data_IF_350838466748
#
_entry.id   IF_350838466748
#
_cell.length_a   1.000
_cell.length_b   1.000
_cell.length_c   1.000
_cell.angle_alpha   90.00
_cell.angle_beta   90.00
_cell.angle_gamma   90.00
#
_symmetry.space_group_name_H-M   'P 1'
#
loop_
_entity.id
_entity.type
_entity.pdbx_description
1 polymer ?
#
# COMPACT_ATOMS: atom_id res chain seq x y z
N UNK A 1 23.75 -2.31 -51.00
CA UNK A 1 23.89 -1.57 -49.56
C UNK A 1 22.87 -0.70 -49.43
N UNK A 2 21.70 0.06 -50.18
CA UNK A 2 20.72 0.58 -49.81
C UNK A 2 19.45 -0.21 -49.14
N UNK A 3 19.77 -1.22 -48.84
CA UNK A 3 18.28 -1.85 -48.43
C UNK A 3 18.49 -2.09 -47.16
N UNK A 4 19.69 -1.63 -46.37
CA UNK A 4 19.87 -1.88 -44.72
C UNK A 4 19.61 -0.36 -44.15
N UNK A 5 18.71 0.55 -44.88
CA UNK A 5 18.56 1.94 -44.17
C UNK A 5 16.52 1.70 -43.80
N UNK A 6 16.51 1.47 -44.94
CA UNK A 6 14.79 1.27 -44.84
C UNK A 6 14.48 0.48 -43.51
N UNK A 7 14.98 -0.72 -42.79
CA UNK A 7 14.80 -1.22 -41.84
C UNK A 7 14.53 -0.69 -40.16
N UNK A 8 15.55 0.36 -40.66
CA UNK A 8 16.20 1.17 -38.99
C UNK A 8 15.27 1.88 -38.52
N UNK A 9 14.12 2.81 -39.93
CA UNK A 9 13.68 3.51 -39.69
C UNK A 9 11.76 3.26 -39.58
N UNK A 10 11.76 2.13 -39.13
CA UNK A 10 10.61 1.68 -39.11
C UNK A 10 10.26 1.14 -37.48
N UNK A 11 11.11 1.36 -37.04
CA UNK A 11 11.44 0.89 -35.63
C UNK A 11 11.04 1.86 -34.55
N UNK A 12 11.54 3.47 -34.34
CA UNK A 12 11.24 4.23 -33.67
C UNK A 12 9.66 4.83 -33.55
N UNK A 13 8.88 4.53 -34.52
CA UNK A 13 7.42 5.02 -34.53
C UNK A 13 6.75 3.82 -33.69
N UNK A 14 7.29 2.48 -33.33
CA UNK A 14 6.49 1.41 -32.61
C UNK A 14 6.78 1.23 -30.93
N UNK A 15 7.85 1.87 -30.82
CA UNK A 15 8.54 2.33 -29.10
C UNK A 15 7.52 3.25 -28.55
N UNK A 16 7.78 4.47 -29.68
CA UNK A 16 6.43 5.18 -29.02
C UNK A 16 5.23 4.85 -28.26
N UNK A 17 4.54 4.08 -29.18
CA UNK A 17 3.13 3.58 -29.06
C UNK A 17 3.26 3.08 -27.53
N UNK A 18 4.07 2.22 -27.65
CA UNK A 18 4.21 0.71 -26.74
C UNK A 18 4.24 1.70 -25.28
N UNK A 19 5.25 2.88 -25.28
CA UNK A 19 5.23 3.43 -24.23
C UNK A 19 4.50 4.28 -23.81
N UNK A 20 3.12 4.51 -24.26
CA UNK A 20 2.22 5.55 -23.98
C UNK A 20 0.94 4.43 -23.50
N UNK A 21 1.24 3.17 -24.14
CA UNK A 21 -0.08 2.21 -23.48
C UNK A 21 0.46 2.19 -21.98
N UNK A 22 1.95 1.49 -21.77
CA UNK A 22 2.23 1.55 -20.48
C UNK A 22 2.03 2.84 -19.55
N UNK A 23 1.74 3.65 -19.81
CA UNK A 23 1.70 4.92 -18.72
C UNK A 23 0.18 5.40 -18.51
N UNK A 24 -0.63 4.82 -19.58
CA UNK A 24 -2.16 5.04 -19.79
C UNK A 24 -2.37 3.48 -18.59
N UNK A 25 -2.00 2.70 -18.53
CA UNK A 25 -2.40 1.24 -17.51
C UNK A 25 -1.66 1.70 -16.38
N UNK A 26 -0.56 2.45 -16.35
CA UNK A 26 -0.12 2.56 -14.90
C UNK A 26 -0.98 3.90 -14.22
N UNK A 27 -1.38 5.14 -14.99
CA UNK A 27 -2.44 6.20 -14.56
C UNK A 27 -3.58 5.31 -14.23
N UNK A 28 -4.36 4.74 -14.92
CA UNK A 28 -5.50 4.05 -14.37
C UNK A 28 -5.78 3.11 -13.33
N UNK A 29 -4.30 2.31 -13.11
CA UNK A 29 -4.04 1.60 -11.57
C UNK A 29 -4.29 2.52 -10.39
N UNK A 30 -3.40 3.52 -10.55
CA UNK A 30 -3.22 4.55 -10.15
C UNK A 30 -4.31 5.13 -9.28
N UNK A 31 -5.39 5.39 -10.38
CA UNK A 31 -6.55 5.93 -9.65
C UNK A 31 -7.03 5.11 -9.17
N UNK A 32 -7.55 3.98 -9.43
CA UNK A 32 -8.14 3.00 -9.30
C UNK A 32 -7.51 2.81 -7.63
N UNK A 33 -6.53 2.67 -7.15
CA UNK A 33 -5.90 2.18 -5.74
C UNK A 33 -6.23 3.41 -5.14
N UNK A 34 -6.22 4.98 -5.85
CA UNK A 34 -6.22 5.84 -5.05
C UNK A 34 -8.10 6.30 -4.21
N UNK A 35 -8.75 5.52 -5.23
CA UNK A 35 -9.79 5.33 -4.61
C UNK A 35 -10.54 4.78 -3.90
N UNK A 36 -10.16 3.68 -4.41
CA UNK A 36 -10.04 2.16 -3.37
C UNK A 36 -9.76 2.85 -2.04
N UNK A 37 -8.19 3.45 -1.77
CA UNK A 37 -7.68 4.32 -0.28
C UNK A 37 -8.88 4.78 0.36
N UNK A 38 -9.30 5.83 -0.50
CA UNK A 38 -10.48 6.72 -0.01
C UNK A 38 -11.65 6.07 0.89
N UNK A 39 -12.13 4.84 0.08
CA UNK A 39 -13.43 3.86 0.41
C UNK A 39 -12.88 3.41 1.67
N UNK A 40 -11.58 2.73 2.03
CA UNK A 40 -10.89 2.01 2.87
C UNK A 40 -10.76 3.13 4.15
N UNK A 41 -10.42 4.68 3.69
CA UNK A 41 -9.77 5.42 4.81
C UNK A 41 -11.46 5.76 5.27
N UNK A 42 -12.16 6.04 4.59
CA UNK A 42 -14.00 6.68 5.57
C UNK A 42 -14.12 5.25 5.99
N UNK A 43 -14.69 4.30 5.27
CA UNK A 43 -14.78 3.13 6.14
C UNK A 43 -14.54 2.58 7.49
N UNK A 44 -12.86 2.57 7.30
CA UNK A 44 -11.99 2.51 8.74
C UNK A 44 -12.44 3.20 9.73
N UNK A 45 -12.74 4.50 9.69
CA UNK A 45 -13.16 5.52 10.89
C UNK A 45 -14.17 5.57 11.03
N UNK A 46 -15.40 5.24 10.36
CA UNK A 46 -16.87 4.69 10.65
C UNK A 46 -16.85 3.06 11.29
N UNK A 47 -16.21 1.92 10.89
CA UNK A 47 -16.07 0.72 11.36
C UNK A 47 -15.26 0.65 12.66
N UNK A 48 -14.61 1.36 13.01
CA UNK A 48 -13.55 1.17 13.66
C UNK A 48 -12.89 -0.53 13.76
N UNK A 49 -12.72 -0.86 12.54
CA UNK A 49 -11.98 -1.78 12.27
C UNK A 49 -10.33 -1.78 11.76
N UNK A 50 -9.59 -2.28 13.12
CA UNK A 50 -8.87 -2.55 12.92
C UNK A 50 -8.21 -3.55 11.97
N UNK A 51 -8.19 -4.54 11.31
CA UNK A 51 -8.07 -5.08 9.99
C UNK A 51 -7.88 -4.33 9.03
N UNK A 52 -9.04 -3.65 8.72
CA UNK A 52 -9.19 -2.63 7.21
C UNK A 52 -8.07 -1.10 7.59
N UNK A 53 -8.28 -1.20 8.64
CA UNK A 53 -7.18 0.28 8.41
C UNK A 53 -5.02 -0.45 8.15
N UNK A 54 -5.29 -1.82 8.81
CA UNK A 54 -4.07 -2.37 8.57
C UNK A 54 -3.84 -2.67 6.74
N UNK A 55 -5.12 -3.37 6.57
CA UNK A 55 -5.21 -3.36 4.71
C UNK A 55 -4.89 -1.75 3.82
N UNK A 56 -5.70 -0.13 4.67
CA UNK A 56 -5.33 1.00 4.08
C UNK A 56 -4.43 1.29 4.20
N UNK A 57 -3.34 0.78 5.40
CA UNK A 57 -1.99 1.04 5.30
C UNK A 57 -1.24 0.23 3.94
N UNK A 58 -1.31 -0.81 4.10
CA UNK A 58 -0.66 -1.92 2.85
C UNK A 58 -0.96 -1.18 1.17
N UNK A 59 -2.40 -0.23 1.19
CA UNK A 59 -2.75 0.15 -0.05
C UNK A 59 -2.54 1.56 -0.24
N UNK A 60 -2.31 2.21 0.56
CA UNK A 60 -1.18 3.65 0.72
C UNK A 60 0.58 3.65 0.28
N UNK A 61 1.12 2.58 0.97
CA UNK A 61 2.30 2.21 0.94
C UNK A 61 2.11 1.89 -0.95
N UNK A 62 1.40 0.37 -1.15
CA UNK A 62 1.04 0.90 -2.88
C UNK A 62 1.09 1.85 -3.62
N UNK A 63 0.14 2.54 -3.16
CA UNK A 63 -0.74 4.05 -3.65
C UNK A 63 1.05 4.98 -4.01
N UNK A 64 1.47 4.85 -2.65
CA UNK A 64 2.40 6.12 -2.72
C UNK A 64 4.16 5.58 -3.68
N UNK A 65 4.08 3.68 -3.85
CA UNK A 65 5.30 2.89 -4.95
C UNK A 65 4.45 3.29 -6.59
N UNK A 66 2.93 3.44 -6.79
CA UNK A 66 2.56 3.46 -8.50
C UNK A 66 2.90 5.02 -8.25
N UNK A 67 2.57 5.84 -7.42
CA UNK A 67 2.76 7.23 -7.79
C UNK A 67 4.15 7.86 -7.92
N UNK A 68 5.18 7.03 -6.91
CA UNK A 68 6.65 7.46 -7.09
C UNK A 68 7.18 7.00 -8.81
N UNK A 69 6.68 5.38 -8.57
CA UNK A 69 7.01 4.67 -10.14
C UNK A 69 6.23 5.55 -11.46
N UNK A 70 5.40 6.18 -11.41
CA UNK A 70 4.77 7.25 -12.82
C UNK A 70 5.36 8.51 -13.04
N UNK A 71 5.73 9.26 -11.74
CA UNK A 71 6.68 10.09 -11.56
C UNK A 71 7.99 10.24 -12.34
N UNK A 72 8.48 8.72 -11.74
CA UNK A 72 9.80 8.47 -12.11
C UNK A 72 9.90 8.62 -13.99
N UNK A 73 8.98 7.30 -14.48
CA UNK A 73 8.77 7.55 -16.16
C UNK A 73 8.33 9.02 -16.48
N UNK A 74 7.85 9.95 -15.67
CA UNK A 74 7.44 10.97 -16.46
C UNK A 74 8.89 12.01 -16.33
N UNK A 75 9.56 11.80 -15.33
CA UNK A 75 10.82 12.41 -14.83
C UNK A 75 12.29 11.63 -15.50
N UNK A 76 11.95 10.63 -16.20
CA UNK A 76 13.00 10.03 -16.73
C UNK A 76 13.50 11.20 -18.22
N UNK A 77 12.37 11.83 -18.61
CA UNK A 77 12.77 12.56 -19.80
C UNK A 77 13.66 13.86 -19.35
N UNK A 78 14.26 13.99 -17.77
CA UNK A 78 14.45 15.30 -16.87
C UNK A 78 15.76 14.92 -16.01
N UNK A 79 16.41 14.44 -16.44
CA UNK A 79 17.83 13.96 -15.86
C UNK A 79 17.54 12.72 -14.48
N UNK A 80 18.86 12.06 -14.30
CA UNK A 80 19.51 11.78 -13.04
C UNK A 80 19.94 12.01 -11.84
N UNK A 81 19.35 11.09 -10.60
CA UNK A 81 19.93 11.17 -9.74
C UNK A 81 19.23 12.14 -8.53
N UNK A 82 17.87 11.09 -8.25
CA UNK A 82 17.59 11.22 -6.78
C UNK A 82 17.98 10.09 -5.85
N UNK A 83 18.84 9.91 -4.79
CA UNK A 83 19.07 9.31 -3.84
C UNK A 83 18.17 9.02 -2.79
N UNK A 84 17.62 7.46 -3.46
CA UNK A 84 16.63 6.57 -2.20
C UNK A 84 15.48 7.44 -1.90
N UNK A 85 14.31 6.98 -1.91
CA UNK A 85 12.93 7.40 -1.20
C UNK A 85 13.33 6.33 -0.24
N UNK A 86 14.06 6.28 1.13
CA UNK A 86 13.90 5.50 2.24
C UNK A 86 13.39 5.97 3.68
N UNK A 87 13.03 5.25 4.25
CA UNK A 87 12.37 5.89 5.71
C UNK A 87 10.35 5.92 5.58
N UNK A 88 10.24 6.14 4.52
CA UNK A 88 8.23 6.64 4.70
C UNK A 88 7.77 4.86 5.17
N UNK A 89 8.57 4.02 4.66
CA UNK A 89 7.69 2.41 5.08
C UNK A 89 7.39 2.10 6.37
N UNK A 90 9.53 2.62 7.06
CA UNK A 90 9.28 2.56 8.37
C UNK A 90 8.22 3.20 9.55
N UNK A 91 8.62 4.93 9.08
CA UNK A 91 7.48 5.51 9.87
C UNK A 91 5.70 4.93 9.83
N UNK A 92 5.72 4.76 8.95
CA UNK A 92 4.13 3.94 8.56
C UNK A 92 3.55 2.91 9.27
N UNK A 93 4.55 2.25 9.59
CA UNK A 93 4.67 1.28 10.15
C UNK A 93 4.24 1.29 11.96
N UNK A 94 5.42 2.01 12.23
CA UNK A 94 6.07 1.99 13.39
C UNK A 94 4.19 3.25 13.94
N UNK A 95 4.19 4.14 13.34
CA UNK A 95 2.69 4.77 13.48
C UNK A 95 1.67 3.75 14.01
N UNK A 96 1.23 3.01 12.81
CA UNK A 96 0.42 1.71 12.76
C UNK A 96 0.35 0.93 14.43
N UNK A 97 1.52 0.21 14.67
CA UNK A 97 1.99 -0.11 15.97
C UNK A 97 1.61 0.50 16.73
N UNK A 98 1.99 1.97 17.00
CA UNK A 98 1.38 2.90 18.22
C UNK A 98 -0.32 2.99 17.93
N UNK A 99 -1.38 3.14 16.87
CA UNK A 99 -2.58 3.25 16.77
C UNK A 99 -2.77 1.49 17.49
N UNK A 100 -2.11 0.69 17.25
CA UNK A 100 -2.71 -0.45 18.10
C UNK A 100 -2.70 -0.56 19.06
N UNK A 101 -1.37 -0.71 19.94
CA UNK A 101 -1.52 -0.12 21.30
C UNK A 101 -2.09 0.68 22.05
N UNK A 102 -2.11 1.81 21.51
CA UNK A 102 -3.43 3.06 22.28
C UNK A 102 -4.81 3.34 22.11
N UNK A 103 -5.78 1.48 21.72
CA UNK A 103 -7.08 1.51 21.49
C UNK A 103 -7.26 0.78 22.51
N UNK A 104 -7.12 1.52 23.67
CA UNK A 104 -7.83 1.22 24.95
C UNK A 104 -9.34 1.40 24.94
N UNK A 105 -10.42 1.31 23.96
CA UNK A 105 -11.65 1.14 23.77
C UNK A 105 -11.83 0.19 22.38
N UNK A 106 -11.71 -0.79 22.68
CA UNK A 106 -11.89 -1.93 21.97
C UNK A 106 -13.12 -1.70 21.42
N UNK A 107 -13.87 -1.13 20.33
CA UNK A 107 -15.33 -0.97 20.10
C UNK A 107 -14.86 -2.92 18.98
N UNK A 108 -16.81 -2.97 19.13
CA UNK A 108 -16.99 -3.79 18.57
C UNK A 108 -17.05 -3.54 16.98
N UNK A 109 -16.60 -4.13 15.58
CA UNK A 109 -16.90 -3.94 14.60
C UNK A 109 -18.47 -3.93 13.89
N UNK A 110 -18.35 -2.35 13.76
CA UNK A 110 -19.65 -1.98 13.18
C UNK A 110 -20.04 -2.01 12.11
N UNK A 111 -21.09 -2.74 11.46
CA UNK A 111 -21.46 -3.25 10.08
C UNK A 111 -20.32 -3.88 9.26
N UNK A 112 -20.39 -5.14 9.73
CA UNK A 112 -19.37 -6.31 9.43
C UNK A 112 -19.62 -6.57 7.96
N UNK A 113 -20.96 -6.23 7.67
CA UNK A 113 -21.48 -6.91 6.09
C UNK A 113 -20.74 -5.52 4.62
N UNK A 114 -20.62 -4.17 5.31
CA UNK A 114 -20.27 -3.21 4.87
C UNK A 114 -18.42 -3.27 4.51
N UNK A 115 -17.72 -3.80 5.21
CA UNK A 115 -16.32 -4.27 4.95
C UNK A 115 -16.28 -5.27 4.46
N UNK A 116 -17.23 -6.46 4.32
CA UNK A 116 -16.98 -7.78 3.48
C UNK A 116 -17.27 -7.46 2.67
N UNK A 117 -18.10 -6.75 1.77
CA UNK A 117 -18.41 -5.99 0.37
C UNK A 117 -17.05 -5.18 0.06
N UNK A 118 -16.38 -4.30 0.85
CA UNK A 118 -15.68 -3.46 0.36
C UNK A 118 -14.11 -4.10 0.04
N UNK A 119 -13.97 -5.58 0.88
CA UNK A 119 -13.16 -6.31 0.83
C UNK A 119 -12.72 -6.76 -0.39
N UNK A 120 -14.07 -7.56 -0.91
CA UNK A 120 -14.59 -7.73 -2.30
C UNK A 120 -14.44 -6.93 -3.36
N UNK A 121 -14.37 -5.59 -3.18
CA UNK A 121 -14.42 -4.49 -4.08
C UNK A 121 -12.52 -4.66 -4.30
N UNK A 122 -11.71 -4.27 -3.37
CA UNK A 122 -10.26 -4.48 -2.77
C UNK A 122 -10.07 -5.29 -3.96
N UNK A 123 -10.52 -6.86 -3.46
CA UNK A 123 -9.62 -8.13 -4.62
C UNK A 123 -10.08 -7.93 -5.89
N UNK A 124 -10.96 -6.73 -6.14
CA UNK A 124 -11.51 -7.45 -7.45
C UNK A 124 -10.63 -5.85 -8.41
N UNK A 125 -9.89 -5.24 -7.84
CA UNK A 125 -9.27 -3.74 -7.95
C UNK A 125 -7.91 -4.31 -8.37
N UNK A 126 -7.51 -5.52 -7.00
CA UNK A 126 -6.50 -5.38 -7.12
C UNK A 126 -5.89 -6.97 -8.42
N UNK A 127 -7.17 -7.17 -8.74
CA UNK A 127 -6.92 -8.57 -10.08
C UNK A 127 -6.30 -7.56 -11.07
N UNK A 128 -7.75 -6.56 -10.86
CA UNK A 128 -7.47 -5.71 -12.31
C UNK A 128 -5.65 -4.79 -12.51
N UNK A 129 -5.39 -4.93 -11.37
CA UNK A 129 -4.40 -3.67 -11.67
C UNK A 129 -3.26 -5.15 -11.69
N UNK A 130 -3.15 -6.28 -10.83
CA UNK A 130 -2.45 -7.56 -11.47
C UNK A 130 -2.32 -7.64 -12.95
N UNK A 131 -3.81 -7.97 -13.69
CA UNK A 131 -4.06 -8.56 -15.24
C UNK A 131 -3.02 -7.35 -15.69
N UNK A 132 -3.48 -5.84 -15.28
CA UNK A 132 -2.77 -4.35 -16.27
C UNK A 132 -1.29 -4.66 -16.16
N UNK A 133 -0.81 -4.42 -14.83
CA UNK A 133 -0.02 -3.93 -14.71
C UNK A 133 1.40 -5.46 -14.49
N UNK A 134 0.77 -6.61 -14.57
CA UNK A 134 1.55 -7.81 -13.73
C UNK A 134 1.80 -7.93 -11.97
N UNK A 135 1.00 -6.62 -11.68
CA UNK A 135 1.28 -6.86 -10.01
C UNK A 135 1.95 -5.38 -9.79
N UNK A 136 1.40 -5.17 -8.32
CA UNK A 136 2.07 -3.45 -8.29
C UNK A 136 3.87 -3.70 -7.77
N UNK A 137 3.86 -5.28 -7.50
CA UNK A 137 5.78 -5.55 -7.33
C UNK A 137 6.42 -5.80 -8.40
N UNK A 138 5.58 -6.15 -9.50
CA UNK A 138 6.43 -6.49 -10.40
C UNK A 138 6.93 -5.60 -10.92
N UNK A 139 6.10 -3.94 -10.90
CA UNK A 139 6.37 -3.32 -11.99
C UNK A 139 7.92 -2.34 -11.31
N UNK A 140 8.38 -2.00 -10.69
CA UNK A 140 9.18 -1.78 -9.69
C UNK A 140 10.97 -2.00 -10.11
N UNK A 141 10.79 -3.70 -10.22
CA UNK A 141 11.86 -4.49 -10.84
C UNK A 141 11.73 -4.72 -12.16
N UNK A 142 10.74 -4.76 -12.80
CA UNK A 142 10.40 -4.69 -14.21
C UNK A 142 10.59 -3.31 -14.77
N UNK A 143 10.89 -2.58 -14.33
CA UNK A 143 10.95 -0.91 -15.11
C UNK A 143 12.63 -0.77 -14.96
N UNK A 144 13.04 -1.08 -13.82
CA UNK A 144 14.87 -1.10 -13.93
C UNK A 144 15.20 -2.18 -14.59
N UNK A 145 15.10 -3.29 -14.93
CA UNK A 145 15.49 -4.28 -15.75
C UNK A 145 15.01 -3.69 -17.38
N UNK A 146 13.85 -3.61 -17.38
CA UNK A 146 13.46 -3.33 -18.99
C UNK A 146 14.35 -2.01 -19.23
N UNK A 147 14.55 -0.90 -18.70
CA UNK A 147 15.38 0.47 -18.99
C UNK A 147 16.88 -0.40 -19.00
N UNK A 148 17.11 -1.15 -18.86
CA UNK A 148 18.53 -1.55 -18.80
C UNK A 148 18.89 -2.59 -20.05
N UNK A 149 18.05 -2.95 -20.83
CA UNK A 149 17.81 -3.73 -21.46
C UNK A 149 16.96 -3.38 -23.09
N UNK A 150 17.10 -1.68 -23.04
CA UNK A 150 16.59 -1.30 -24.14
C UNK A 150 16.96 -1.80 -25.92
N UNK A 151 16.15 -2.68 -26.50
CA UNK A 151 16.99 -3.44 -28.08
C UNK A 151 16.58 -4.86 -27.45
N UNK A 152 16.74 -5.74 -26.76
CA UNK A 152 16.09 -6.90 -26.74
C UNK A 152 14.84 -7.41 -27.15
N UNK A 153 14.38 -7.94 -27.75
CA UNK A 153 12.55 -8.80 -27.71
C UNK A 153 12.44 -8.85 -26.49
N UNK A 154 10.98 -8.61 -26.13
CA UNK A 154 10.19 -8.93 -25.24
C UNK A 154 10.46 -10.65 -25.35
N UNK A 155 10.34 -11.20 -24.20
CA UNK A 155 10.35 -12.19 -24.05
C UNK A 155 8.75 -12.64 -22.82
N UNK A 156 7.81 -13.21 -23.12
CA UNK A 156 6.72 -13.54 -22.68
C UNK A 156 6.71 -14.04 -21.13
N UNK A 157 8.02 -15.48 -21.43
CA UNK A 157 8.38 -16.07 -20.40
C UNK A 157 8.79 -15.58 -19.29
N UNK A 158 9.60 -13.89 -19.12
CA UNK A 158 10.46 -13.46 -18.66
C UNK A 158 9.56 -12.22 -17.34
N UNK A 159 7.84 -12.56 -17.86
CA UNK A 159 7.25 -12.60 -16.24
C UNK A 159 7.34 -13.27 -16.20
N UNK A 160 6.86 -14.72 -15.86
CA UNK A 160 6.53 -15.79 -15.63
C UNK A 160 7.94 -16.30 -14.51
N UNK A 161 9.01 -15.91 -15.32
CA UNK A 161 10.49 -16.20 -14.31
C UNK A 161 10.67 -15.45 -13.62
N UNK A 162 10.12 -14.31 -13.56
CA UNK A 162 10.73 -13.28 -12.47
C UNK A 162 9.65 -12.98 -10.92
N UNK A 163 8.46 -13.52 -11.53
CA UNK A 163 7.20 -13.77 -10.43
C UNK A 163 7.59 -14.29 -9.11
N UNK A 164 7.98 -13.20 -8.38
CA UNK A 164 8.41 -13.59 -7.23
C UNK A 164 6.79 -14.08 -6.39
N UNK A 165 6.63 -15.30 -5.77
CA UNK A 165 5.54 -16.02 -4.94
C UNK A 165 5.40 -14.84 -3.86
N UNK A 166 6.23 -14.75 -3.21
CA UNK A 166 6.52 -13.96 -2.24
C UNK A 166 5.68 -12.71 -2.02
N UNK A 167 5.97 -11.50 -2.85
CA UNK A 167 5.21 -10.47 -2.92
C UNK A 167 3.74 -10.56 -3.45
N UNK A 168 3.07 -11.75 -4.57
CA UNK A 168 1.87 -12.18 -4.85
C UNK A 168 1.13 -12.58 -3.43
N UNK A 169 1.57 -13.24 -2.49
CA UNK A 169 1.40 -13.62 -0.74
C UNK A 169 0.71 -12.58 -0.36
N UNK A 170 2.18 -11.41 -0.24
CA UNK A 170 2.54 -10.34 0.27
C UNK A 170 1.25 -9.34 0.15
N UNK A 171 0.76 -9.38 -1.12
CA UNK A 171 -0.31 -7.98 -1.51
C UNK A 171 -1.59 -8.78 -1.66
N UNK A 172 -1.97 -10.19 -1.10
CA UNK A 172 -3.20 -11.04 -1.54
C UNK A 172 -3.46 -11.23 0.22
N UNK A 173 -2.88 -11.18 0.54
CA UNK A 173 -2.41 -11.99 2.12
C UNK A 173 -3.94 -10.65 3.03
N UNK A 174 -3.43 -9.81 3.13
CA UNK A 174 -4.21 -8.84 3.73
C UNK A 174 -5.77 -8.56 3.27
N UNK A 175 -5.87 -9.06 1.83
CA UNK A 175 -6.89 -8.85 1.29
C UNK A 175 -7.89 -9.94 2.39
N UNK A 176 -7.21 -11.28 1.96
CA UNK A 176 -7.71 -12.85 2.62
C UNK A 176 -7.95 -12.49 4.11
N UNK A 177 -6.91 -11.97 4.90
CA UNK A 177 -7.38 -11.74 5.95
C UNK A 177 -8.23 -10.51 6.38
N UNK A 178 -8.99 -9.88 5.69
CA UNK A 178 -10.01 -8.44 6.51
C UNK A 178 -11.48 -9.68 5.66
N UNK A 179 -11.29 -10.59 4.86
CA UNK A 179 -12.05 -11.20 4.08
C UNK A 179 -12.63 -12.24 5.21
N UNK A 180 -11.38 -12.97 5.87
CA UNK A 180 -11.67 -14.47 7.02
C UNK A 180 -11.95 -13.38 8.29
N UNK A 181 -11.60 -12.39 8.50
CA UNK A 181 -11.66 -11.49 10.14
C UNK A 181 -13.32 -11.07 9.70
N UNK A 182 -14.00 -10.95 8.32
CA UNK A 182 -15.06 -10.37 8.47
C UNK A 182 -15.93 -11.32 8.09
N UNK A 183 -15.76 -12.30 7.82
CA UNK A 183 -16.50 -13.61 7.32
C UNK A 183 -16.51 -14.30 8.98
N UNK A 184 -15.34 -14.26 9.96
CA UNK A 184 -15.56 -15.11 11.14
C UNK A 184 -16.84 -14.11 11.74
N UNK A 185 -16.57 -13.24 11.72
CA UNK A 185 -17.48 -12.07 12.31
C UNK A 185 -19.38 -12.60 12.36
N UNK A 186 -19.46 -12.49 10.98
CA UNK A 186 -20.58 -12.52 10.19
C UNK A 186 -20.81 -13.82 11.11
N UNK A 187 -20.61 -14.56 10.92
CA UNK A 187 -20.51 -16.22 10.96
C UNK A 187 -21.20 -16.40 13.15
N UNK A 188 -19.48 -15.69 13.47
CA UNK A 188 -20.07 -15.57 14.85
C UNK A 188 -21.24 -15.30 15.44
N UNK A 189 -21.91 -13.92 14.79
CA UNK A 189 -22.96 -12.81 14.60
C UNK A 189 -24.26 -13.70 14.74
N UNK A 190 -24.17 -14.79 13.83
CA UNK A 190 -25.34 -15.41 13.08
C UNK A 190 -25.74 -16.42 14.23
N UNK A 191 -24.80 -17.08 14.71
CA UNK A 191 -24.76 -18.54 15.68
C UNK A 191 -24.66 -17.91 17.28
N UNK A 192 -25.08 -16.77 17.77
CA UNK A 192 -25.61 -15.83 18.66
C UNK A 192 -24.13 -16.58 19.80
N UNK A 193 -23.31 -16.34 19.12
CA UNK A 193 -21.90 -16.30 20.04
C UNK A 193 -22.26 -15.36 21.62
N UNK A 194 -21.81 -15.56 22.68
CA UNK A 194 -21.27 -14.68 23.55
C UNK A 194 -20.67 -13.33 22.68
N UNK A 195 -20.96 -12.16 22.86
CA UNK A 195 -20.62 -10.64 22.34
C UNK A 195 -19.39 -10.59 22.81
N UNK A 196 -18.92 -11.05 23.98
CA UNK A 196 -17.78 -10.64 24.74
C UNK A 196 -16.62 -11.24 23.88
N UNK A 197 -16.77 -12.30 23.26
CA UNK A 197 -15.51 -12.81 22.10
C UNK A 197 -15.29 -12.23 21.11
N UNK A 198 -16.04 -11.76 20.40
CA UNK A 198 -16.25 -11.05 18.71
C UNK A 198 -15.51 -9.73 19.38
N UNK A 199 -15.62 -9.28 20.16
CA UNK A 199 -14.70 -7.78 20.58
C UNK A 199 -13.34 -8.13 20.25
N UNK A 200 -12.47 -9.34 19.91
CA UNK A 200 -11.02 -9.66 19.90
C UNK A 200 -11.05 -10.62 18.81
N UNK A 201 -11.84 -10.68 17.81
CA UNK A 201 -11.67 -11.27 16.51
C UNK A 201 -10.69 -9.92 15.53
N UNK A 202 -10.94 -9.08 15.56
CA UNK A 202 -10.18 -7.85 14.52
C UNK A 202 -9.02 -7.79 15.07
N UNK A 203 -8.79 -7.26 16.40
CA UNK A 203 -7.31 -7.10 17.08
C UNK A 203 -6.72 -8.48 16.35
N UNK A 204 -6.77 -9.13 16.54
CA UNK A 204 -6.29 -10.66 16.57
C UNK A 204 -6.14 -11.07 15.09
N UNK A 205 -6.46 -10.12 14.07
CA UNK A 205 -6.84 -10.74 12.76
C UNK A 205 -5.64 -9.52 12.46
N UNK A 206 -5.67 -8.39 12.53
CA UNK A 206 -4.97 -7.22 12.42
C UNK A 206 -3.39 -7.58 12.97
N UNK A 207 -3.22 -7.97 14.14
CA UNK A 207 -1.84 -8.38 14.24
C UNK A 207 -1.35 -9.43 13.70
N UNK A 208 -2.03 -10.67 13.24
CA UNK A 208 -1.82 -11.74 12.52
C UNK A 208 -1.21 -11.03 11.18
N UNK A 209 -2.02 -10.20 10.50
CA UNK A 209 -2.05 -9.36 9.23
C UNK A 209 -0.21 -8.95 9.23
N UNK A 210 -0.39 -8.11 10.67
CA UNK A 210 0.85 -7.02 10.43
C UNK A 210 2.25 -7.94 10.79
N UNK A 211 1.96 -9.78 11.25
CA UNK A 211 3.09 -10.59 11.72
C UNK A 211 3.11 -11.05 9.96
N UNK A 212 2.15 -11.04 9.34
CA UNK A 212 2.53 -11.47 7.62
C UNK A 212 3.29 -10.82 7.10
N UNK A 213 2.85 -9.49 7.16
CA UNK A 213 3.48 -8.37 6.19
C UNK A 213 4.77 -7.65 6.52
N UNK A 214 5.38 -7.85 8.19
CA UNK A 214 6.16 -8.19 8.23
C UNK A 214 7.33 -9.29 8.34
N UNK A 215 7.16 -10.44 8.32
CA UNK A 215 7.79 -11.89 7.64
C UNK A 215 7.84 -11.73 6.33
N UNK A 216 6.87 -11.22 5.22
CA UNK A 216 7.09 -11.04 3.80
C UNK A 216 8.10 -10.16 3.28
N UNK A 217 8.32 -9.18 4.66
CA UNK A 217 9.22 -8.05 4.55
C UNK A 217 11.01 -8.32 4.35
N UNK A 218 10.83 -9.64 5.57
CA UNK A 218 12.41 -9.75 6.50
C UNK A 218 13.22 -10.22 5.16
N UNK A 219 12.75 -10.33 4.14
CA UNK A 219 13.80 -11.00 3.10
C UNK A 219 14.67 -9.64 2.68
N UNK A 220 14.27 -8.78 3.34
CA UNK A 220 14.89 -7.13 2.58
C UNK A 220 15.93 -7.16 4.25
N UNK A 221 17.55 -6.87 3.80
CA UNK A 221 18.46 -6.57 4.79
C UNK A 221 18.13 -5.38 5.68
N UNK A 222 17.89 -4.66 5.38
CA UNK A 222 16.86 -3.38 6.56
C UNK A 222 16.51 -4.14 7.84
N UNK A 223 15.45 -5.02 7.51
CA UNK A 223 15.09 -5.66 9.01
C UNK A 223 16.15 -6.37 9.77
N UNK A 224 17.18 -6.74 9.23
CA UNK A 224 17.94 -7.28 9.93
C UNK A 224 18.89 -6.44 11.16
N UNK A 225 19.22 -5.23 10.09
CA UNK A 225 19.57 -3.90 10.63
C UNK A 225 18.69 -3.25 11.61
N UNK A 226 17.55 -3.48 11.66
CA UNK A 226 16.55 -2.76 13.02
C UNK A 226 16.60 -3.65 13.87
N UNK A 227 16.20 -5.04 13.78
CA UNK A 227 16.31 -6.03 14.87
C UNK A 227 17.99 -6.09 15.62
N UNK A 228 18.85 -5.50 14.86
CA UNK A 228 20.21 -5.26 15.74
C UNK A 228 20.30 -3.96 16.25
N UNK A 229 20.13 -2.95 15.79
CA UNK A 229 19.47 -1.55 16.64
C UNK A 229 18.68 -1.40 17.49
N UNK A 230 16.88 -2.44 17.65
CA UNK A 230 16.32 -2.70 18.65
C UNK A 230 17.16 -3.63 19.43
N UNK A 231 17.83 -4.59 19.21
CA UNK A 231 18.45 -5.58 20.18
C UNK A 231 20.02 -4.87 20.75
N UNK A 232 20.80 -3.94 20.46
CA UNK A 232 21.24 -3.02 20.61
C UNK A 232 20.69 -1.62 21.26
N UNK A 233 19.84 -1.56 21.48
CA UNK A 233 19.39 -0.57 22.99
C UNK A 233 18.37 -1.12 23.52
N UNK A 234 18.06 -2.12 23.69
CA UNK A 234 17.27 -3.10 24.52
C UNK A 234 18.07 -3.32 26.32
N UNK A 235 19.53 -2.72 26.48
CA UNK A 235 20.36 -2.81 27.48
C UNK A 235 19.99 -1.21 28.30
N UNK A 236 19.06 -0.25 27.58
CA UNK A 236 19.27 1.32 28.26
C UNK A 236 17.86 1.52 27.84
N UNK A 237 17.00 1.23 27.49
CA UNK A 237 15.93 1.82 26.94
C UNK A 237 15.12 1.76 28.73
N UNK A 238 15.44 2.42 29.64
CA UNK A 238 14.49 3.30 29.88
C UNK A 238 13.77 3.74 29.17
N UNK A 239 12.19 3.67 29.14
CA UNK A 239 11.40 4.47 28.29
C UNK A 239 11.39 5.97 28.47
N UNK A 240 12.63 6.60 28.36
CA UNK A 240 12.27 8.10 28.44
C UNK A 240 11.18 8.92 27.81
N UNK A 241 10.58 9.59 28.95
CA UNK A 241 9.33 9.88 28.59
C UNK A 241 9.55 11.58 27.80
N UNK A 242 10.48 11.93 27.35
CA UNK A 242 10.90 13.08 26.13
C UNK A 242 10.44 13.06 24.81
N UNK A 243 9.98 11.70 24.46
CA UNK A 243 9.39 11.48 23.57
C UNK A 243 8.36 11.77 22.84
N UNK A 244 7.25 11.56 24.37
CA UNK A 244 6.02 12.05 24.60
C UNK A 244 5.94 13.74 24.61
N UNK A 245 7.00 14.45 24.60
CA UNK A 245 6.59 15.88 24.48
C UNK A 245 6.90 16.74 22.98
N UNK A 246 7.11 15.98 21.66
CA UNK A 246 7.69 16.32 20.48
C UNK A 246 6.14 15.91 19.77
N UNK A 247 4.99 15.51 20.42
CA UNK A 247 3.73 14.78 19.92
C UNK A 247 2.83 16.75 20.40
N UNK A 248 2.97 17.34 21.43
CA UNK A 248 1.86 18.08 21.78
C UNK A 248 2.22 19.56 20.27
N UNK A 249 3.45 19.67 19.92
CA UNK A 249 3.67 20.94 18.46
C UNK A 249 3.60 20.53 17.50
N UNK A 250 3.21 18.69 16.88
CA UNK A 250 2.47 18.19 15.60
C UNK A 250 1.06 17.77 15.96
N UNK A 251 0.19 17.38 16.52
CA UNK A 251 -0.79 17.09 17.14
C UNK A 251 -1.72 18.05 16.81
N UNK A 252 -1.12 19.30 17.70
CA UNK A 252 -2.13 20.57 16.93
C UNK A 252 -1.81 21.54 15.85
N UNK A 253 -0.77 20.65 14.87
CA UNK A 253 -0.60 21.51 13.35
C UNK A 253 -1.10 20.46 12.28
N UNK A 254 -0.87 18.84 12.55
CA UNK A 254 -1.82 18.81 11.33
C UNK A 254 -3.20 18.18 11.39
N UNK A 255 -4.08 17.79 12.77
CA UNK A 255 -5.25 17.85 12.81
C UNK A 255 -5.89 18.84 12.26
N UNK A 256 -5.47 20.04 12.92
CA UNK A 256 -6.08 21.43 12.33
C UNK A 256 -5.90 21.94 11.35
N UNK A 257 -5.05 21.67 10.68
CA UNK A 257 -4.78 22.00 9.10
C UNK A 257 -5.32 21.29 7.93
N UNK A 258 -5.23 20.46 8.42
CA UNK A 258 -5.47 19.79 7.22
C UNK A 258 -7.19 19.49 7.21
N UNK A 259 -7.92 19.39 7.83
CA UNK A 259 -9.74 19.44 8.66
C UNK A 259 -9.75 20.71 7.92
N UNK A 260 -9.67 21.91 8.65
CA UNK A 260 -9.71 22.91 8.53
C UNK A 260 -9.67 23.88 7.14
N UNK A 261 -8.84 23.36 6.43
CA UNK A 261 -8.37 23.53 4.89
C UNK A 261 -8.93 22.98 3.95
N UNK A 262 -9.85 21.70 4.59
CA UNK A 262 -10.61 21.00 3.24
C UNK A 262 -12.15 21.78 3.66
N UNK A 263 -12.24 22.10 5.13
CA UNK A 263 -13.56 22.48 5.26
C UNK A 263 -13.78 24.11 5.15
N UNK A 264 -12.95 24.72 4.72
CA UNK A 264 -13.03 25.94 4.65
C UNK A 264 -12.79 26.14 2.64
N UNK A 265 -12.70 25.16 2.20
CA UNK A 265 -12.76 24.94 1.02
C UNK A 265 -13.94 24.47 0.28
N UNK A 266 -14.92 23.55 1.28
CA UNK A 266 -16.07 23.12 1.34
C UNK A 266 -16.99 24.29 1.19
N UNK A 267 -16.89 25.16 2.07
CA UNK A 267 -17.53 26.16 2.12
C UNK A 267 -17.51 27.11 1.13
N UNK A 268 -16.65 27.73 0.57
CA UNK A 268 -16.09 28.37 -0.18
C UNK A 268 -16.51 28.02 -1.49
N UNK A 269 -16.86 26.49 -1.83
CA UNK A 269 -17.91 26.36 -3.30
C UNK A 269 -19.35 25.89 -3.05
N UNK A 270 -19.69 26.21 -1.25
CA UNK A 270 -20.66 26.15 -1.44
C UNK A 270 -21.86 27.85 -1.18
N UNK A 271 -20.78 28.82 -1.80
CA UNK A 271 -21.20 30.18 -1.36
C UNK A 271 -21.22 30.93 -2.86
N UNK A 272 -21.16 30.23 -4.09
CA UNK A 272 -20.92 30.44 -5.20
C UNK A 272 -22.00 29.30 -5.61
#
# INVERSE_FOLDING_TARGET
MCLLFFTTQRSSVSTSILRMESIIKLIISLVLTFILVLAELTLGHFTHCLTLLVVTNQSIHNLINLASSTASKKLETYEKKRDGPMDIQEYLFLKLYKTLFHIDHLDVMHTPGKVCILAGIHFGIWVVTFLLIGGNTNHQMGILSAMNDIGKEPNPWYFVRNFRIDNFFRDLSSCFALMTATGIIMLLSLYSVNPKYIIYVDPCFALVTILVLLFSQNGSSHFQELTKYLDSNHGHVAIQPEFLNVEECFEHECVTTTSVKIQIAIQRLAVR
#
